data_IF_304060538587
#
_entry.id   IF_304060538587
#
_cell.length_a   1.000
_cell.length_b   1.000
_cell.length_c   1.000
_cell.angle_alpha   90.00
_cell.angle_beta   90.00
_cell.angle_gamma   90.00
#
_symmetry.space_group_name_H-M   'P 1'
#
loop_
_entity.id
_entity.type
_entity.pdbx_description
1 polymer ?
#
# COMPACT_ATOMS: atom_id res chain seq x y z
N UNK A 1 -62.14 61.27 53.92
CA UNK A 1 -61.32 60.10 54.07
C UNK A 1 -61.20 60.13 52.70
N UNK A 2 -59.95 59.44 52.59
CA UNK A 2 -58.95 59.05 51.05
C UNK A 2 -59.37 57.64 51.09
N UNK A 3 -59.87 57.03 49.83
CA UNK A 3 -59.71 55.70 50.00
C UNK A 3 -58.39 55.35 48.97
N UNK A 4 -57.63 54.86 49.47
CA UNK A 4 -56.45 54.02 48.55
C UNK A 4 -56.61 52.57 48.24
N UNK A 5 -56.48 51.93 46.73
CA UNK A 5 -56.91 50.65 46.35
C UNK A 5 -55.17 50.63 45.64
N UNK A 6 -54.41 49.51 46.12
CA UNK A 6 -53.71 48.88 45.57
C UNK A 6 -53.85 48.49 44.10
N UNK A 7 -52.91 48.57 43.01
CA UNK A 7 -52.78 47.70 41.96
C UNK A 7 -51.48 47.22 42.07
N UNK A 8 -51.79 45.71 41.46
CA UNK A 8 -50.22 44.96 41.38
C UNK A 8 -50.08 45.30 40.08
N UNK A 9 -49.58 45.96 39.51
CA UNK A 9 -48.59 45.32 38.06
C UNK A 9 -47.11 44.30 38.04
N UNK A 10 -47.89 43.01 37.12
CA UNK A 10 -46.78 41.77 36.86
C UNK A 10 -46.22 42.38 35.64
N UNK A 11 -44.82 42.40 35.45
CA UNK A 11 -44.00 42.69 34.77
C UNK A 11 -43.33 41.54 34.60
N UNK A 12 -44.22 40.75 33.62
CA UNK A 12 -43.28 39.12 33.15
C UNK A 12 -41.89 39.06 32.31
N UNK A 13 -40.36 38.67 32.68
CA UNK A 13 -39.24 39.00 32.34
C UNK A 13 -39.20 38.68 30.77
N UNK A 14 -38.22 39.27 30.00
CA UNK A 14 -38.92 38.95 28.69
C UNK A 14 -37.99 37.74 28.60
N UNK A 15 -38.65 37.05 27.19
CA UNK A 15 -38.34 35.80 26.65
C UNK A 15 -36.93 35.42 26.24
N UNK A 16 -35.87 34.69 26.69
CA UNK A 16 -34.59 34.19 26.09
C UNK A 16 -35.05 32.92 25.40
N UNK A 17 -34.26 32.92 24.32
CA UNK A 17 -34.57 32.16 23.05
C UNK A 17 -32.83 32.16 22.61
N UNK A 18 -32.30 30.57 22.63
CA UNK A 18 -31.09 29.86 21.86
C UNK A 18 -31.61 29.36 20.28
N UNK A 19 -31.52 29.89 19.69
CA UNK A 19 -31.65 29.94 18.01
C UNK A 19 -31.24 28.64 17.59
N UNK A 20 -31.89 27.62 16.80
CA UNK A 20 -31.06 26.28 16.08
C UNK A 20 -30.01 27.00 15.10
N UNK A 21 -29.51 25.64 14.69
CA UNK A 21 -28.34 25.32 13.68
C UNK A 21 -28.22 24.49 13.88
N UNK A 22 -27.31 23.46 12.72
CA UNK A 22 -26.87 22.34 12.18
C UNK A 22 -25.63 22.49 12.31
N UNK A 23 -24.52 22.26 12.83
CA UNK A 23 -22.99 21.66 12.87
C UNK A 23 -22.41 21.28 11.32
N UNK A 24 -21.19 21.50 11.02
CA UNK A 24 -20.81 20.74 10.43
C UNK A 24 -20.39 19.37 10.36
N UNK A 25 -19.75 18.60 10.10
CA UNK A 25 -19.49 17.63 10.52
C UNK A 25 -17.58 17.58 10.36
N UNK A 26 -17.59 17.30 12.01
CA UNK A 26 -15.90 16.82 11.89
C UNK A 26 -15.18 15.85 11.74
N UNK A 27 -14.07 16.06 11.39
CA UNK A 27 -13.20 14.97 11.11
C UNK A 27 -12.43 14.38 12.38
N UNK A 28 -11.93 13.22 13.25
CA UNK A 28 -10.78 13.00 14.02
C UNK A 28 -9.24 13.48 13.72
N UNK A 29 -9.03 13.76 14.42
CA UNK A 29 -7.55 14.63 13.81
C UNK A 29 -7.30 15.42 13.15
N UNK A 30 -8.40 16.18 12.68
CA UNK A 30 -8.71 17.85 11.94
C UNK A 30 -8.68 18.66 13.07
N UNK A 31 -8.58 19.77 12.52
CA UNK A 31 -8.88 20.89 13.30
C UNK A 31 -10.56 21.04 12.87
N UNK A 32 -11.45 21.68 13.81
CA UNK A 32 -12.94 22.18 13.95
C UNK A 32 -12.39 23.19 14.12
N UNK A 33 -13.60 24.14 14.05
CA UNK A 33 -14.81 25.56 14.36
C UNK A 33 -15.99 25.80 13.57
N UNK A 34 -16.82 25.87 14.74
CA UNK A 34 -18.33 26.28 14.49
C UNK A 34 -18.71 27.52 15.53
N UNK A 35 -19.33 27.85 15.22
CA UNK A 35 -20.18 29.14 15.76
C UNK A 35 -21.47 29.07 16.62
N UNK A 36 -21.95 29.44 17.80
CA UNK A 36 -23.50 28.83 18.50
C UNK A 36 -24.06 30.40 17.73
N UNK A 37 -25.30 30.55 17.29
CA UNK A 37 -26.21 31.50 17.17
C UNK A 37 -26.24 32.25 18.77
N UNK A 38 -25.73 33.77 18.82
CA UNK A 38 -26.51 34.48 19.88
C UNK A 38 -27.92 34.04 20.35
N UNK A 39 -28.30 34.28 21.84
CA UNK A 39 -29.23 33.85 22.32
C UNK A 39 -30.21 35.31 21.96
N UNK A 40 -31.09 35.11 21.92
CA UNK A 40 -32.18 36.67 21.60
C UNK A 40 -33.12 36.69 22.70
N UNK A 41 -33.43 37.98 23.11
CA UNK A 41 -34.62 38.40 23.92
C UNK A 41 -33.81 38.38 25.66
N UNK A 42 -34.01 37.98 26.30
CA UNK A 42 -33.87 38.44 27.53
C UNK A 42 -33.19 39.78 28.27
N UNK A 43 -32.33 39.75 29.88
CA UNK A 43 -32.14 40.54 29.79
C UNK A 43 -30.40 40.42 29.63
N UNK A 44 -29.82 41.59 28.85
CA UNK A 44 -27.95 41.88 28.93
C UNK A 44 -27.68 41.89 30.55
N UNK A 45 -26.19 41.22 30.52
CA UNK A 45 -25.15 40.44 29.95
C UNK A 45 -25.87 39.04 29.81
N UNK A 46 -25.87 38.28 28.96
CA UNK A 46 -26.01 37.12 28.12
C UNK A 46 -25.03 35.84 28.29
N UNK A 47 -24.73 35.31 29.43
CA UNK A 47 -23.75 34.02 29.64
C UNK A 47 -24.02 32.66 29.22
N UNK A 48 -22.98 31.95 28.43
CA UNK A 48 -23.38 30.80 27.63
C UNK A 48 -21.96 29.85 28.33
N UNK A 49 -23.14 28.13 28.33
CA UNK A 49 -22.31 27.07 29.20
C UNK A 49 -22.04 26.20 27.92
N UNK A 50 -21.45 25.03 28.28
CA UNK A 50 -21.99 24.02 27.04
C UNK A 50 -21.84 22.84 28.06
N UNK A 51 -22.01 21.68 27.53
CA UNK A 51 -21.85 20.38 27.96
C UNK A 51 -21.96 19.10 26.90
N UNK A 52 -21.12 18.23 27.25
CA UNK A 52 -21.16 17.06 25.87
C UNK A 52 -20.24 17.77 24.70
N UNK A 53 -19.68 18.09 24.91
CA UNK A 53 -18.68 19.00 24.15
C UNK A 53 -17.62 17.66 23.39
N UNK A 54 -17.40 17.18 22.40
CA UNK A 54 -16.61 15.92 22.30
C UNK A 54 -14.98 16.33 22.71
N UNK A 55 -14.42 15.05 22.87
CA UNK A 55 -13.03 15.17 23.32
C UNK A 55 -12.25 15.84 22.00
N UNK A 56 -11.47 16.27 22.69
CA UNK A 56 -10.52 17.16 21.85
C UNK A 56 -11.36 18.88 21.38
N UNK A 57 -12.25 19.05 21.54
CA UNK A 57 -12.47 19.88 21.50
C UNK A 57 -13.19 20.75 22.59
N UNK A 58 -13.49 21.94 23.01
CA UNK A 58 -13.91 22.86 23.70
C UNK A 58 -14.62 24.11 23.07
N UNK A 59 -15.64 24.86 23.76
CA UNK A 59 -16.46 25.63 24.17
C UNK A 59 -15.76 26.47 24.61
N UNK A 60 -15.74 28.08 24.05
CA UNK A 60 -15.39 29.40 24.42
C UNK A 60 -16.94 29.91 24.86
N UNK A 61 -17.48 30.25 26.25
CA UNK A 61 -18.43 30.67 26.72
C UNK A 61 -18.39 32.49 26.19
N UNK A 62 -17.34 33.50 25.75
CA UNK A 62 -17.44 34.34 25.19
C UNK A 62 -17.91 34.65 23.75
N UNK A 63 -16.53 33.81 22.69
CA UNK A 63 -17.31 33.77 21.45
C UNK A 63 -18.50 32.91 20.95
N UNK A 64 -18.89 32.02 21.60
CA UNK A 64 -19.78 31.16 21.39
C UNK A 64 -19.07 30.14 20.30
N UNK A 65 -17.97 29.52 20.38
CA UNK A 65 -17.12 29.17 19.09
C UNK A 65 -17.15 27.69 19.67
N UNK A 66 -17.18 26.68 19.38
CA UNK A 66 -16.26 25.24 19.58
C UNK A 66 -15.47 25.14 18.51
N UNK A 67 -14.25 24.94 18.82
CA UNK A 67 -12.80 24.82 18.57
C UNK A 67 -12.11 23.91 19.22
N UNK A 68 -11.02 23.19 18.15
CA UNK A 68 -10.23 22.54 18.34
C UNK A 68 -10.24 21.22 17.74
N UNK A 69 -9.74 19.71 17.71
CA UNK A 69 -9.37 18.58 16.96
C UNK A 69 -9.54 17.48 18.09
N UNK A 70 -11.27 16.91 17.29
CA UNK A 70 -11.49 15.75 17.39
C UNK A 70 -10.75 14.75 17.73
N UNK A 71 -10.91 14.14 18.47
CA UNK A 71 -9.82 12.65 19.31
C UNK A 71 -10.72 10.95 19.17
N UNK A 72 -12.12 11.15 19.05
CA UNK A 72 -13.00 10.50 18.94
C UNK A 72 -13.72 10.77 18.17
N UNK A 73 -14.10 9.11 17.50
CA UNK A 73 -15.44 9.69 15.93
C UNK A 73 -17.21 9.23 16.94
N UNK A 74 -18.31 9.46 16.40
CA UNK A 74 -19.27 9.63 16.62
C UNK A 74 -19.98 10.37 16.93
N UNK A 75 -21.42 10.45 17.12
CA UNK A 75 -22.79 11.80 17.03
C UNK A 75 -22.52 12.42 18.15
N UNK A 76 -22.33 13.68 18.61
CA UNK A 76 -22.58 13.94 20.17
C UNK A 76 -23.42 15.01 20.25
N UNK A 77 -23.99 14.88 21.43
CA UNK A 77 -25.06 15.54 21.57
C UNK A 77 -24.34 16.98 22.29
N UNK A 78 -23.80 17.99 21.81
CA UNK A 78 -23.79 19.31 22.92
C UNK A 78 -24.90 20.27 23.53
N UNK A 79 -25.15 20.08 24.05
CA UNK A 79 -26.05 21.32 25.20
C UNK A 79 -25.76 22.26 25.50
N UNK A 80 -26.30 23.52 25.10
CA UNK A 80 -25.94 24.94 25.34
C UNK A 80 -26.45 25.33 25.78
N UNK A 81 -26.00 26.06 26.97
CA UNK A 81 -27.34 26.92 27.58
C UNK A 81 -27.11 28.63 27.62
N UNK A 82 -27.81 29.05 27.75
CA UNK A 82 -27.63 31.12 27.56
C UNK A 82 -28.39 30.94 28.59
N UNK A 83 -27.85 32.10 29.38
CA UNK A 83 -28.61 32.66 30.64
C UNK A 83 -28.56 34.20 30.62
N UNK A 84 -29.39 34.52 31.13
CA UNK A 84 -29.54 36.04 31.12
C UNK A 84 -29.31 36.57 32.48
N UNK A 85 -29.44 38.08 32.23
CA UNK A 85 -29.08 38.64 33.66
C UNK A 85 -30.03 39.41 34.26
N UNK A 86 -31.59 38.69 34.45
CA UNK A 86 -33.00 39.31 34.58
C UNK A 86 -33.09 38.70 36.44
N UNK A 87 -33.62 39.36 36.64
CA UNK A 87 -34.55 38.96 37.93
C UNK A 87 -36.01 39.25 38.01
N UNK A 88 -36.96 38.19 37.85
CA UNK A 88 -36.29 36.58 38.10
C UNK A 88 -34.84 35.86 36.53
N UNK A 89 -34.18 35.44 36.93
CA UNK A 89 -33.12 35.12 35.85
C UNK A 89 -33.66 33.77 34.36
N UNK A 90 -33.64 34.11 33.59
CA UNK A 90 -34.13 33.69 32.33
C UNK A 90 -33.19 32.45 31.74
N UNK A 91 -33.17 31.46 31.76
CA UNK A 91 -32.45 29.99 30.68
C UNK A 91 -33.01 29.39 29.51
N UNK A 92 -32.02 29.41 28.82
CA UNK A 92 -32.73 28.70 27.39
C UNK A 92 -31.74 27.63 26.72
N UNK A 93 -31.67 26.34 27.09
CA UNK A 93 -30.91 25.45 26.50
C UNK A 93 -31.28 24.71 25.05
N UNK A 94 -30.32 24.31 24.48
CA UNK A 94 -30.12 24.05 23.22
C UNK A 94 -29.54 22.80 22.69
N UNK A 95 -29.94 21.63 22.41
CA UNK A 95 -29.36 20.49 22.10
C UNK A 95 -28.78 20.51 20.50
N UNK A 96 -27.36 20.58 20.50
CA UNK A 96 -26.76 20.30 18.56
C UNK A 96 -25.81 19.32 18.76
N UNK A 97 -26.41 19.13 17.90
CA UNK A 97 -26.01 17.48 17.11
C UNK A 97 -24.83 17.44 16.37
N UNK A 98 -23.41 16.95 16.71
CA UNK A 98 -22.08 17.07 16.13
C UNK A 98 -21.68 15.84 15.96
N UNK A 99 -21.75 15.09 14.58
CA UNK A 99 -20.86 14.44 13.62
C UNK A 99 -19.74 14.03 13.74
N UNK A 100 -18.76 13.49 14.02
CA UNK A 100 -17.28 13.32 14.02
C UNK A 100 -17.20 11.84 13.34
N UNK A 101 -16.39 12.20 12.27
CA UNK A 101 -16.61 11.03 11.60
C UNK A 101 -14.71 10.35 11.67
N UNK A 102 -14.29 9.25 11.51
CA UNK A 102 -13.15 8.37 11.73
C UNK A 102 -12.04 9.15 10.73
N UNK A 103 -11.02 8.89 11.54
CA UNK A 103 -9.69 9.66 10.23
C UNK A 103 -9.55 8.89 9.35
N UNK A 104 -9.09 9.62 8.14
CA UNK A 104 -9.22 8.65 6.75
C UNK A 104 -7.81 8.20 7.09
N UNK A 105 -7.56 6.64 6.56
CA UNK A 105 -6.81 6.05 6.17
C UNK A 105 -6.51 5.99 5.00
N UNK A 106 -5.16 6.05 4.35
CA UNK A 106 -4.80 6.21 2.88
C UNK A 106 -3.51 5.56 2.93
N UNK A 107 -3.57 4.12 1.59
CA UNK A 107 -2.60 3.60 1.79
C UNK A 107 -2.06 4.30 0.22
N UNK A 108 -0.51 4.62 -0.14
CA UNK A 108 -0.14 5.41 -0.99
C UNK A 108 -0.05 4.53 -1.98
N UNK A 109 0.22 4.53 -3.16
CA UNK A 109 0.54 4.05 -4.27
C UNK A 109 2.19 4.08 -4.62
N UNK A 110 2.82 3.13 -5.12
CA UNK A 110 4.06 2.73 -5.38
C UNK A 110 4.15 1.61 -6.59
N UNK A 111 5.20 1.99 -7.30
CA UNK A 111 6.00 1.08 -8.44
C UNK A 111 7.00 0.16 -7.89
N UNK A 112 6.90 -1.41 -7.98
CA UNK A 112 7.81 -2.29 -7.59
C UNK A 112 8.59 -2.34 -8.52
N UNK A 113 9.81 -2.45 -8.39
CA UNK A 113 10.84 -2.73 -9.16
C UNK A 113 10.42 -4.32 -9.78
N UNK A 114 10.79 -5.06 -11.16
CA UNK A 114 10.80 -5.68 -12.08
C UNK A 114 12.05 -6.74 -10.82
N UNK A 115 11.49 -7.85 -10.86
CA UNK A 115 12.44 -8.84 -10.19
C UNK A 115 12.54 -10.18 -11.19
N UNK A 116 13.20 -11.03 -10.82
CA UNK A 116 13.87 -12.38 -11.59
C UNK A 116 14.29 -13.46 -10.60
N UNK A 117 13.60 -14.26 -11.35
CA UNK A 117 13.65 -15.58 -10.87
C UNK A 117 15.46 -16.18 -10.31
N UNK A 118 15.32 -16.35 -9.37
CA UNK A 118 16.35 -17.21 -8.41
C UNK A 118 17.56 -15.94 -8.20
N UNK A 119 17.25 -15.03 -8.46
CA UNK A 119 17.66 -13.47 -7.72
C UNK A 119 16.92 -12.82 -6.57
N UNK A 120 17.73 -12.53 -5.38
CA UNK A 120 17.03 -12.12 -4.46
C UNK A 120 16.70 -10.66 -4.61
N UNK A 121 15.42 -10.05 -3.88
CA UNK A 121 14.72 -9.29 -4.12
C UNK A 121 14.10 -8.78 -2.83
N UNK A 122 13.96 -7.39 -2.97
CA UNK A 122 13.62 -6.43 -1.70
C UNK A 122 12.94 -4.95 -2.38
N UNK A 123 11.69 -5.25 -1.60
CA UNK A 123 11.13 -3.75 -2.01
C UNK A 123 9.95 -3.68 -1.06
N UNK A 124 10.24 -1.83 -0.42
CA UNK A 124 9.20 -1.60 0.78
C UNK A 124 8.08 -1.01 0.12
N UNK A 125 7.20 -1.35 0.71
CA UNK A 125 5.66 -0.83 0.62
C UNK A 125 5.58 0.23 1.35
N UNK A 126 4.84 1.88 0.40
CA UNK A 126 4.92 2.90 1.72
C UNK A 126 4.08 3.25 2.51
N UNK A 127 3.88 3.79 3.72
CA UNK A 127 3.73 3.49 5.07
C UNK A 127 2.06 4.09 4.53
N UNK A 128 1.15 3.87 4.96
CA UNK A 128 -0.32 4.53 4.99
C UNK A 128 0.18 5.45 5.68
N UNK A 129 -0.95 6.86 5.57
CA UNK A 129 -0.96 8.01 5.73
C UNK A 129 -2.63 7.82 6.54
N UNK A 130 -2.54 9.21 7.65
CA UNK A 130 -3.78 9.60 8.38
C UNK A 130 -4.48 7.87 9.65
N UNK A 131 -5.46 7.91 10.05
CA UNK A 131 -6.09 6.63 10.16
C UNK A 131 -5.26 7.23 11.56
N UNK A 132 -6.30 6.10 12.65
CA UNK A 132 -5.24 6.42 14.14
C UNK A 132 -4.14 5.12 14.44
N UNK A 133 -3.25 5.70 15.07
CA UNK A 133 -2.13 4.65 15.37
C UNK A 133 -2.34 3.78 16.64
N UNK A 134 -1.96 2.69 16.19
CA UNK A 134 -0.91 1.76 15.25
C UNK A 134 -1.54 1.44 13.99
N UNK A 135 -0.50 1.07 13.09
CA UNK A 135 -1.14 0.59 11.57
C UNK A 135 -0.08 -0.49 11.57
N UNK A 136 -1.30 -1.86 11.29
CA UNK A 136 -1.14 -2.63 10.89
C UNK A 136 -1.31 -3.15 9.70
N UNK A 137 0.16 -4.39 8.91
CA UNK A 137 -0.45 -4.42 7.76
C UNK A 137 -0.53 -6.04 7.40
N UNK A 138 -0.72 -6.51 6.26
CA UNK A 138 -1.18 -7.22 5.90
C UNK A 138 -1.08 -7.78 4.35
N UNK A 139 -0.21 -8.89 3.66
CA UNK A 139 -0.50 -8.96 2.27
C UNK A 139 -0.87 -10.47 1.94
N UNK A 140 -1.74 -10.21 0.57
CA UNK A 140 -1.84 -11.51 -0.16
C UNK A 140 -1.32 -11.37 -1.55
N UNK A 141 -1.45 -12.45 -2.03
CA UNK A 141 -0.27 -12.54 -3.52
C UNK A 141 0.83 -12.18 -3.70
N UNK A 142 1.47 -12.62 -2.90
CA UNK A 142 3.09 -12.40 -2.40
C UNK A 142 3.25 -13.70 -3.60
N UNK A 143 4.13 -13.51 -4.54
CA UNK A 143 4.33 -14.64 -5.42
C UNK A 143 5.40 -15.49 -4.53
N UNK A 144 5.52 -16.99 -5.56
CA UNK A 144 6.04 -18.01 -4.57
C UNK A 144 8.36 -17.67 -4.43
N UNK A 145 8.36 -17.98 -3.32
CA UNK A 145 9.71 -17.67 -2.89
C UNK A 145 10.08 -16.57 -2.34
N UNK A 146 8.87 -15.26 -2.52
CA UNK A 146 8.99 -14.13 -1.75
C UNK A 146 7.88 -14.32 -0.73
N UNK A 147 8.35 -13.50 0.28
CA UNK A 147 7.53 -12.92 1.53
C UNK A 147 7.45 -11.96 2.31
N UNK A 148 6.45 -11.31 2.16
CA UNK A 148 6.18 -9.68 3.09
C UNK A 148 6.83 -10.31 4.87
N UNK A 149 6.65 -9.22 5.38
CA UNK A 149 7.07 -8.45 6.45
C UNK A 149 6.12 -7.40 7.27
N UNK A 150 5.31 -7.81 7.99
CA UNK A 150 4.28 -6.69 7.99
C UNK A 150 4.77 -5.89 9.06
N UNK A 151 5.95 -5.96 9.79
CA UNK A 151 6.66 -4.58 10.76
C UNK A 151 7.37 -3.96 9.58
N UNK A 152 8.46 -4.54 8.71
CA UNK A 152 8.88 -3.10 7.79
C UNK A 152 8.73 -3.17 6.91
N UNK A 153 7.06 -3.89 6.30
CA UNK A 153 6.58 -3.74 5.25
C UNK A 153 7.57 -4.18 3.89
N UNK A 154 8.24 -4.61 3.81
CA UNK A 154 9.28 -5.59 2.89
C UNK A 154 8.42 -6.32 2.23
N UNK A 155 8.93 -6.83 0.95
CA UNK A 155 8.49 -7.95 -0.04
C UNK A 155 9.84 -8.30 0.19
N UNK A 156 10.31 -9.32 0.58
CA UNK A 156 11.57 -10.13 0.38
C UNK A 156 11.42 -11.98 0.09
N UNK A 157 12.90 -12.22 -0.25
CA UNK A 157 13.22 -13.55 -1.00
C UNK A 157 13.74 -13.79 -1.99
N UNK A 158 13.91 -14.82 -2.66
CA UNK A 158 14.32 -15.49 -4.06
C UNK A 158 13.06 -15.80 -4.58
N UNK A 159 12.72 -15.26 -6.17
CA UNK A 159 11.68 -15.80 -6.66
C UNK A 159 11.47 -16.97 -7.40
N UNK A 160 10.50 -18.34 -7.44
CA UNK A 160 11.12 -19.05 -8.29
C UNK A 160 10.08 -19.22 -9.32
N UNK A 161 8.98 -18.16 -9.65
CA UNK A 161 8.18 -18.57 -10.83
C UNK A 161 8.33 -16.85 -11.28
N UNK A 162 8.15 -17.18 -12.69
CA UNK A 162 8.27 -15.73 -13.65
C UNK A 162 6.78 -15.89 -13.68
N UNK A 163 6.50 -14.41 -14.15
CA UNK A 163 5.07 -13.99 -14.08
C UNK A 163 4.94 -12.26 -14.12
N UNK A 164 3.42 -11.65 -13.43
CA UNK A 164 3.24 -11.07 -13.32
C UNK A 164 2.30 -10.90 -12.43
N UNK A 165 2.31 -10.39 -11.01
CA UNK A 165 1.66 -10.84 -9.99
C UNK A 165 0.92 -9.71 -9.25
N UNK A 166 -0.22 -9.98 -8.68
CA UNK A 166 -0.94 -8.93 -7.52
C UNK A 166 -0.92 -8.71 -6.49
N UNK A 167 0.23 -7.89 -5.60
CA UNK A 167 0.68 -8.32 -4.43
C UNK A 167 -0.75 -7.38 -4.07
N UNK A 168 -1.96 -7.66 -2.92
CA UNK A 168 -2.79 -7.06 -2.42
C UNK A 168 -2.55 -6.47 -1.18
N UNK A 169 -2.11 -5.43 -0.62
CA UNK A 169 -2.06 -5.31 0.59
C UNK A 169 -2.67 -4.32 1.19
N UNK A 170 -3.52 -4.54 2.42
CA UNK A 170 -3.95 -3.97 3.65
C UNK A 170 -3.89 -3.43 4.88
N UNK A 171 -3.34 -1.82 4.94
CA UNK A 171 -3.17 -1.10 6.19
C UNK A 171 -4.41 -0.97 6.61
N UNK A 172 -4.24 -1.43 8.07
CA UNK A 172 -5.34 -1.41 8.98
C UNK A 172 -5.53 -0.10 10.58
N UNK A 173 -6.02 0.46 10.89
CA UNK A 173 -5.74 1.07 11.87
C UNK A 173 -6.18 1.23 13.11
N UNK A 174 -5.79 2.06 14.43
CA UNK A 174 -6.33 1.43 15.73
C UNK A 174 -7.56 2.48 16.14
N UNK A 175 -8.50 3.13 14.99
CA UNK A 175 -9.69 3.87 15.16
C UNK A 175 -10.54 3.08 15.35
N UNK A 176 -11.81 3.95 16.54
CA UNK A 176 -13.08 3.22 16.74
C UNK A 176 -13.95 4.31 15.55
N UNK A 177 -14.90 3.85 15.13
CA UNK A 177 -14.53 2.50 14.02
C UNK A 177 -13.32 2.36 13.59
N UNK A 178 -12.83 1.59 13.37
CA UNK A 178 -12.17 1.18 12.72
C UNK A 178 -11.97 1.34 11.19
N UNK A 179 -10.58 1.84 10.84
CA UNK A 179 -10.71 1.94 9.50
C UNK A 179 -9.27 1.08 8.50
N UNK A 180 -9.93 0.98 6.99
CA UNK A 180 -8.80 0.32 6.67
C UNK A 180 -8.47 0.64 5.03
N UNK A 181 -7.42 0.47 4.41
CA UNK A 181 -7.03 0.65 3.03
C UNK A 181 -6.22 -0.24 2.27
N UNK A 182 -6.78 -0.64 1.09
CA UNK A 182 -6.54 -1.98 0.48
C UNK A 182 -6.09 -1.39 -1.11
N UNK A 183 -4.90 -1.80 -1.30
CA UNK A 183 -4.13 -1.57 -2.30
C UNK A 183 -3.52 -2.62 -3.14
N UNK A 184 -3.36 -2.69 -4.89
CA UNK A 184 -3.10 -3.75 -5.45
C UNK A 184 -1.54 -3.09 -5.65
N UNK A 185 -0.66 -3.90 -5.84
CA UNK A 185 0.57 -3.34 -6.10
C UNK A 185 0.97 -4.71 -7.05
N UNK A 186 1.70 -3.98 -8.16
CA UNK A 186 1.67 -5.22 -9.47
C UNK A 186 3.49 -5.63 -9.80
N UNK A 187 3.77 -6.61 -9.63
CA UNK A 187 5.70 -7.08 -9.41
C UNK A 187 5.32 -8.22 -10.43
N UNK A 188 6.29 -7.85 -11.38
CA UNK A 188 6.82 -8.42 -12.61
C UNK A 188 8.00 -9.38 -12.19
N UNK A 189 8.29 -10.81 -12.17
CA UNK A 189 9.19 -11.39 -11.85
C UNK A 189 9.49 -12.23 -13.57
N UNK A 190 10.91 -11.29 -13.92
CA UNK A 190 11.46 -11.83 -15.23
C UNK A 190 12.02 -13.34 -15.14
N UNK A 191 12.17 -14.46 -15.87
CA UNK A 191 12.75 -15.38 -16.21
C UNK A 191 13.79 -15.16 -15.73
N UNK A 192 14.59 -16.54 -15.02
CA UNK A 192 16.20 -16.62 -15.20
C UNK A 192 16.60 -16.52 -16.19
N UNK A 193 17.94 -16.15 -16.24
CA UNK A 193 18.71 -15.82 -17.03
C UNK A 193 19.43 -16.66 -18.07
N UNK A 194 19.53 -17.68 -18.89
CA UNK A 194 20.22 -18.50 -19.16
C UNK A 194 21.61 -17.72 -20.46
N UNK A 195 22.88 -18.44 -19.69
CA UNK A 195 23.74 -18.05 -20.81
C UNK A 195 24.28 -18.78 -20.77
N UNK A 196 24.74 -19.17 -22.53
CA UNK A 196 25.67 -20.19 -22.99
C UNK A 196 27.10 -19.62 -23.16
N UNK A 197 28.35 -20.00 -22.72
CA UNK A 197 29.79 -19.33 -22.95
C UNK A 197 29.97 -20.24 -24.08
N UNK A 198 31.10 -18.83 -25.04
CA UNK A 198 31.97 -19.00 -25.48
C UNK A 198 32.83 -20.44 -25.23
N UNK A 199 33.32 -21.45 -26.45
CA UNK A 199 34.24 -22.18 -26.70
C UNK A 199 35.45 -22.20 -26.93
N UNK A 200 36.53 -22.18 -26.78
CA UNK A 200 37.81 -21.90 -28.01
C UNK A 200 37.82 -23.09 -29.09
N UNK A 201 38.13 -22.36 -30.09
CA UNK A 201 38.59 -22.82 -31.42
C UNK A 201 38.41 -24.33 -31.20
N UNK A 202 38.38 -25.49 -31.84
CA UNK A 202 39.14 -26.78 -31.59
C UNK A 202 39.97 -27.09 -33.06
N UNK A 203 40.48 -28.07 -33.04
CA UNK A 203 41.34 -28.48 -33.84
C UNK A 203 41.15 -29.84 -34.14
N UNK A 204 40.93 -30.54 -34.97
CA UNK A 204 40.88 -32.29 -35.47
C UNK A 204 41.56 -32.20 -36.35
N UNK A 205 41.89 -33.55 -36.56
CA UNK A 205 42.78 -34.43 -37.54
C UNK A 205 41.76 -35.17 -38.21
N UNK A 206 41.48 -35.21 -39.80
CA UNK A 206 40.89 -36.46 -40.77
C UNK A 206 41.74 -37.68 -40.57
N UNK A 207 40.58 -38.43 -40.02
CA UNK A 207 41.21 -40.23 -39.84
C UNK A 207 41.41 -39.90 -38.56
N UNK A 208 41.56 -38.94 -37.66
CA UNK A 208 41.86 -39.12 -36.49
C UNK A 208 40.85 -39.52 -35.32
N UNK A 209 40.62 -39.97 -34.28
CA UNK A 209 39.60 -40.01 -32.78
C UNK A 209 40.02 -38.59 -32.66
N UNK A 210 38.79 -38.12 -32.35
CA UNK A 210 38.46 -36.53 -31.74
C UNK A 210 37.36 -36.65 -30.50
N UNK A 211 38.35 -36.14 -29.32
CA UNK A 211 36.75 -35.31 -28.58
C UNK A 211 37.06 -33.98 -28.55
N UNK A 212 35.87 -33.19 -28.28
CA UNK A 212 35.86 -32.07 -27.51
C UNK A 212 34.48 -31.97 -26.37
N UNK A 213 34.61 -31.35 -25.64
CA UNK A 213 33.40 -31.25 -24.61
C UNK A 213 33.36 -29.58 -25.29
N UNK A 214 31.82 -29.68 -25.13
CA UNK A 214 31.04 -27.88 -25.05
C UNK A 214 30.99 -27.58 -23.89
N UNK A 215 30.91 -25.89 -23.48
CA UNK A 215 30.69 -25.22 -22.27
C UNK A 215 29.73 -25.83 -21.93
N UNK A 216 29.08 -25.80 -20.57
CA UNK A 216 27.92 -26.13 -20.27
C UNK A 216 27.29 -24.51 -20.11
N UNK A 217 26.24 -24.46 -20.17
CA UNK A 217 24.94 -23.18 -19.80
C UNK A 217 24.98 -22.86 -18.23
N UNK A 218 25.20 -21.64 -18.04
CA UNK A 218 24.59 -21.29 -16.59
C UNK A 218 23.62 -20.41 -16.35
N UNK A 219 22.97 -20.45 -15.15
CA UNK A 219 21.81 -19.70 -14.96
C UNK A 219 20.50 -20.92 -15.92
N UNK A 220 19.58 -19.87 -16.00
CA UNK A 220 18.40 -20.65 -15.82
C UNK A 220 17.68 -21.49 -15.18
N UNK A 221 16.50 -22.72 -15.58
CA UNK A 221 15.99 -23.16 -14.29
C UNK A 221 16.08 -24.40 -15.23
N UNK A 222 16.86 -25.13 -14.34
CA UNK A 222 17.00 -26.67 -14.11
C UNK A 222 16.08 -27.84 -14.18
N UNK A 223 16.06 -28.99 -15.27
CA UNK A 223 17.31 -29.32 -15.79
C UNK A 223 17.67 -28.47 -17.65
N UNK A 224 18.77 -28.21 -17.59
CA UNK A 224 19.09 -27.64 -18.88
C UNK A 224 19.01 -28.59 -19.69
N UNK A 225 18.64 -28.78 -21.13
CA UNK A 225 18.70 -29.88 -22.52
C UNK A 225 19.76 -29.28 -23.47
N UNK A 226 20.65 -30.36 -24.02
CA UNK A 226 21.32 -29.62 -25.41
C UNK A 226 21.18 -29.95 -26.56
N UNK A 227 20.83 -29.40 -27.42
CA UNK A 227 21.43 -30.11 -28.88
C UNK A 227 22.42 -29.06 -30.10
N UNK A 228 22.88 -29.78 -30.93
CA UNK A 228 23.83 -29.36 -31.72
C UNK A 228 23.75 -29.95 -32.86
N UNK A 229 24.17 -28.32 -34.09
CA UNK A 229 23.84 -28.56 -35.22
C UNK A 229 25.30 -28.41 -35.99
N UNK A 230 25.64 -28.66 -37.13
CA UNK A 230 26.63 -28.24 -38.55
C UNK A 230 27.85 -29.26 -37.96
N UNK A 231 27.91 -30.36 -36.73
CA UNK A 231 28.79 -31.37 -36.28
C UNK A 231 29.42 -31.71 -37.56
N UNK A 232 30.77 -31.85 -37.82
CA UNK A 232 31.92 -32.11 -38.65
C UNK A 232 31.45 -34.14 -39.49
N UNK A 233 31.21 -33.94 -40.32
CA UNK A 233 31.14 -35.26 -41.03
C UNK A 233 32.07 -36.66 -40.59
N UNK A 234 31.54 -37.65 -39.65
CA UNK A 234 32.59 -38.23 -38.97
C UNK A 234 32.54 -38.30 -37.02
N UNK A 235 31.84 -37.05 -36.98
CA UNK A 235 31.82 -36.49 -35.48
C UNK A 235 30.30 -36.98 -35.35
N UNK A 236 29.55 -37.04 -33.45
CA UNK A 236 28.62 -37.26 -33.28
C UNK A 236 28.77 -36.14 -31.95
N UNK A 237 27.49 -35.44 -31.71
CA UNK A 237 27.37 -35.13 -30.29
C UNK A 237 26.52 -35.76 -29.40
N UNK A 238 27.01 -35.87 -28.23
CA UNK A 238 26.25 -36.34 -27.08
C UNK A 238 25.64 -35.22 -26.06
N UNK A 239 24.42 -35.06 -26.33
CA UNK A 239 23.68 -34.37 -25.45
C UNK A 239 23.76 -33.91 -24.04
N UNK A 240 23.85 -35.51 -23.43
CA UNK A 240 23.98 -35.34 -21.50
C UNK A 240 25.25 -34.98 -21.64
N UNK A 241 26.32 -35.38 -21.91
CA UNK A 241 27.46 -34.91 -21.71
C UNK A 241 28.25 -33.87 -22.22
N UNK A 242 27.63 -33.22 -23.25
CA UNK A 242 27.94 -32.29 -24.71
C UNK A 242 29.54 -32.46 -25.03
N UNK A 243 29.74 -33.86 -25.28
CA UNK A 243 31.03 -34.09 -26.02
C UNK A 243 30.58 -34.54 -27.58
N UNK A 244 31.27 -33.93 -28.16
CA UNK A 244 31.84 -34.34 -29.52
C UNK A 244 32.53 -35.29 -29.95
N UNK A 245 32.45 -36.29 -30.15
CA UNK A 245 33.15 -37.44 -30.52
C UNK A 245 32.92 -38.13 -31.84
N UNK A 246 34.45 -38.72 -32.58
CA UNK A 246 33.99 -39.54 -33.31
C UNK A 246 35.61 -39.61 -34.26
N UNK A 247 35.94 -39.41 -35.20
CA UNK A 247 36.42 -39.76 -36.39
C UNK A 247 36.09 -39.14 -37.70
N UNK A 248 36.87 -37.46 -37.80
CA UNK A 248 36.21 -36.84 -38.66
C UNK A 248 36.63 -37.35 -40.11
N UNK A 249 36.07 -37.37 -40.87
CA UNK A 249 36.35 -37.73 -42.62
C UNK A 249 36.83 -37.03 -43.58
N UNK A 250 36.39 -35.46 -43.24
CA UNK A 250 36.25 -34.20 -44.68
C UNK A 250 37.32 -33.16 -43.83
N UNK A 251 38.48 -32.73 -44.10
CA UNK A 251 39.09 -31.03 -43.66
C UNK A 251 38.29 -30.11 -44.40
N UNK A 252 38.25 -28.85 -43.27
CA UNK A 252 37.74 -28.23 -43.25
C UNK A 252 37.28 -27.61 -42.46
N UNK A 253 36.67 -26.14 -42.32
CA UNK A 253 36.33 -25.65 -41.13
C UNK A 253 34.66 -25.84 -40.96
N UNK A 254 34.29 -26.19 -39.66
CA UNK A 254 33.03 -26.01 -39.73
C UNK A 254 32.82 -25.64 -38.29
N UNK A 255 31.34 -24.33 -38.53
CA UNK A 255 30.27 -24.05 -37.87
C UNK A 255 29.32 -24.71 -37.30
N UNK A 256 29.61 -25.22 -35.76
CA UNK A 256 28.75 -26.14 -34.89
C UNK A 256 27.99 -25.16 -33.72
N UNK A 257 27.15 -25.33 -33.79
CA UNK A 257 25.72 -24.16 -33.68
C UNK A 257 25.22 -25.28 -32.28
N UNK A 258 25.63 -24.83 -31.05
CA UNK A 258 24.86 -25.43 -29.49
C UNK A 258 24.28 -24.69 -28.89
N UNK A 259 23.19 -25.38 -28.98
CA UNK A 259 21.69 -24.85 -28.22
C UNK A 259 21.61 -25.10 -26.98
N UNK A 260 21.35 -24.58 -25.99
CA UNK A 260 21.18 -24.92 -24.47
C UNK A 260 19.70 -24.44 -24.24
N UNK A 261 18.98 -25.38 -23.66
CA UNK A 261 17.59 -24.87 -23.61
C UNK A 261 17.11 -25.34 -21.54
N UNK A 262 16.64 -24.35 -21.05
CA UNK A 262 16.32 -24.61 -19.69
C UNK A 262 14.56 -25.19 -19.63
N UNK A 263 14.09 -25.67 -18.46
CA UNK A 263 12.93 -26.02 -17.84
C UNK A 263 12.26 -25.11 -17.66
N UNK A 264 12.47 -23.33 -17.80
CA UNK A 264 11.64 -22.87 -17.29
C UNK A 264 10.25 -22.03 -17.61
N UNK A 265 9.29 -21.39 -17.40
CA UNK A 265 8.07 -21.51 -18.10
C UNK A 265 7.73 -19.65 -17.50
N UNK A 266 8.20 -18.79 -18.88
CA UNK A 266 8.73 -19.38 -19.84
C UNK A 266 10.31 -19.89 -20.27
N UNK A 267 10.23 -21.15 -21.07
CA UNK A 267 11.35 -21.78 -21.68
C UNK A 267 12.34 -20.48 -22.24
N UNK A 268 13.64 -20.89 -21.58
CA UNK A 268 14.65 -19.72 -22.42
C UNK A 268 15.54 -20.87 -22.49
N UNK A 269 15.88 -20.42 -24.31
CA UNK A 269 16.84 -20.68 -24.86
C UNK A 269 17.59 -19.68 -25.32
N UNK A 270 18.93 -20.31 -25.90
CA UNK A 270 20.04 -19.67 -26.18
C UNK A 270 20.67 -20.68 -27.11
N UNK A 271 21.64 -19.74 -28.38
CA UNK A 271 22.63 -20.52 -28.99
C UNK A 271 23.97 -19.47 -29.34
N UNK A 272 24.54 -20.53 -29.59
CA UNK A 272 26.26 -20.35 -29.93
C UNK A 272 26.53 -21.26 -30.81
N UNK A 273 27.72 -20.37 -31.41
CA UNK A 273 28.04 -20.83 -32.69
C UNK A 273 29.89 -21.39 -32.23
N UNK A 274 30.21 -22.48 -32.44
CA UNK A 274 31.74 -23.07 -32.00
C UNK A 274 32.32 -23.53 -33.01
N UNK A 275 33.61 -22.74 -33.76
CA UNK A 275 34.32 -23.65 -34.86
C UNK A 275 35.20 -24.63 -34.14
N UNK A 276 35.15 -25.56 -35.63
CA UNK A 276 36.27 -26.60 -35.22
C UNK A 276 36.92 -27.04 -36.81
N UNK A 277 37.90 -26.62 -37.01
CA UNK A 277 38.76 -27.08 -38.15
C UNK A 277 39.63 -28.43 -38.24
N UNK A 278 38.95 -28.85 -39.02
CA UNK A 278 39.63 -30.24 -39.03
C UNK A 278 40.63 -30.36 -40.61
#
# INVERSE_FOLDING_TARGET
>A
QTVSRDYTITVNPATLVLPDTSLATAQVGTNYTATIPAATGGTTPITYSASGVPAGLTFNPATRQITGTPTQAGTFTVAVTATDAGNPQQTATRNYTLTVVPATLVLPAATLTAAQVGTEYTATIPAATGGTTPITYAASGVPAGLSFDPATRQITGTPTQSGTFTVTVTATDAGDPQQTATRNYTLTVNPATLVLPAATQATAQVGTSYTTTLPAATGGTSPITYSATGVPAGLSFNPETRQITGTPTTAGTFTVTLTATDAGNPQQTVSRDYTITV
#
